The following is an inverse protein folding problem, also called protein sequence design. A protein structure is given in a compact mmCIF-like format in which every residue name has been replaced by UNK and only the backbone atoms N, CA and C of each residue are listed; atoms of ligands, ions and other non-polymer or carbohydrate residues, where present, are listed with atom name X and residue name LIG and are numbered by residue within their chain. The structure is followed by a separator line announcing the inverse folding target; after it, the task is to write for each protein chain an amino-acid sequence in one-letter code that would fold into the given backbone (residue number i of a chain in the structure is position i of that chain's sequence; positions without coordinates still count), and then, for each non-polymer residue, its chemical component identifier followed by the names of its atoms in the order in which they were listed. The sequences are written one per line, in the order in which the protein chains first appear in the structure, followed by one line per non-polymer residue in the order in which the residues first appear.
data_IF_913318452154
#
_entry.id   IF_913318452154
#
_cell.length_a   1.000
_cell.length_b   1.000
_cell.length_c   1.000
_cell.angle_alpha   90.00
_cell.angle_beta   90.00
_cell.angle_gamma   90.00
#
_symmetry.space_group_name_H-M   'P 1'
#
loop_
_entity.id
_entity.type
_entity.pdbx_description
1 polymer ?
#
# COMPACT_ATOMS: atom_id res chain seq x y z
N UNK A 1 35.88 9.28 -0.74
CA UNK A 1 37.64 9.26 -0.52
C UNK A 1 38.36 8.98 -1.54
N UNK A 2 39.35 10.09 -1.83
CA UNK A 2 40.65 10.20 -2.61
C UNK A 2 41.66 9.49 -1.69
N UNK A 3 42.50 8.79 -2.93
CA UNK A 3 44.03 8.62 -2.22
C UNK A 3 44.09 7.38 -1.15
N UNK A 4 45.24 7.60 -0.68
CA UNK A 4 45.77 6.46 0.35
C UNK A 4 44.97 5.71 1.40
N UNK A 5 44.18 6.98 1.73
CA UNK A 5 42.79 6.14 2.54
C UNK A 5 41.67 5.45 2.04
N UNK A 6 41.62 5.23 0.71
CA UNK A 6 40.86 4.59 -0.04
C UNK A 6 41.08 3.33 0.08
N UNK A 7 42.39 3.05 0.24
CA UNK A 7 42.64 1.24 0.15
C UNK A 7 42.96 1.13 1.51
N UNK A 8 43.21 1.63 2.26
CA UNK A 8 43.71 1.47 3.94
C UNK A 8 42.32 1.10 4.72
N UNK A 9 41.36 1.83 4.23
CA UNK A 9 40.01 2.18 5.21
C UNK A 9 38.76 0.87 4.24
N UNK A 10 38.40 -0.18 5.36
CA UNK A 10 37.26 -1.08 5.13
C UNK A 10 36.06 -0.33 4.60
N UNK A 11 34.92 -0.83 4.32
CA UNK A 11 33.50 -0.12 4.23
C UNK A 11 33.31 0.61 4.99
N UNK A 12 33.08 -0.38 6.22
CA UNK A 12 32.46 0.26 7.42
C UNK A 12 33.23 1.06 8.36
N UNK A 13 34.71 1.21 8.34
CA UNK A 13 35.19 2.47 8.65
C UNK A 13 34.87 3.53 7.96
N UNK A 14 35.01 3.29 6.48
CA UNK A 14 34.57 4.57 5.36
C UNK A 14 33.59 5.00 5.97
N UNK A 15 32.45 4.19 6.59
CA UNK A 15 30.97 4.97 6.76
C UNK A 15 31.36 5.54 7.85
N UNK A 16 31.98 5.08 9.14
CA UNK A 16 32.29 5.76 10.65
C UNK A 16 32.83 7.24 10.39
N UNK A 17 33.70 7.62 9.24
CA UNK A 17 34.46 8.45 9.05
C UNK A 17 32.87 9.47 8.27
N UNK A 18 32.24 8.97 7.51
CA UNK A 18 31.31 9.97 6.81
C UNK A 18 29.90 10.20 7.80
N UNK A 19 29.84 9.70 9.00
CA UNK A 19 29.32 9.87 10.24
C UNK A 19 30.15 10.79 11.13
N UNK A 20 31.77 10.99 10.95
CA UNK A 20 32.08 11.79 11.83
C UNK A 20 31.96 13.18 11.43
N UNK A 21 32.03 13.58 9.95
CA UNK A 21 32.42 14.52 9.11
C UNK A 21 31.66 15.17 8.30
N UNK A 22 30.43 14.53 7.97
CA UNK A 22 29.49 14.13 6.54
C UNK A 22 28.03 13.95 7.58
N UNK A 23 27.47 14.31 8.81
CA UNK A 23 26.05 13.40 9.31
C UNK A 23 24.91 13.44 8.07
N UNK A 24 24.91 14.44 7.18
CA UNK A 24 23.98 14.24 6.25
C UNK A 24 23.91 13.59 4.98
N UNK A 25 25.07 13.23 5.08
CA UNK A 25 25.81 12.11 3.76
C UNK A 25 25.69 10.72 4.69
N UNK A 26 25.43 10.27 5.97
CA UNK A 26 25.19 8.98 6.70
C UNK A 26 24.43 8.09 5.99
N UNK A 27 22.63 8.32 5.33
CA UNK A 27 21.96 7.88 4.91
C UNK A 27 22.25 6.92 3.50
N UNK A 28 23.11 7.98 2.67
CA UNK A 28 23.83 7.86 1.46
C UNK A 28 24.44 6.80 1.21
N UNK A 29 25.54 7.05 2.28
CA UNK A 29 26.73 6.02 2.90
C UNK A 29 25.92 4.67 3.44
N UNK A 30 25.27 4.73 4.27
CA UNK A 30 24.68 3.28 4.72
C UNK A 30 23.81 2.65 3.95
N UNK A 31 23.26 3.39 3.09
CA UNK A 31 22.71 2.75 1.39
C UNK A 31 23.93 1.58 0.98
N UNK A 32 24.73 2.70 0.20
CA UNK A 32 26.09 2.31 -0.48
C UNK A 32 26.87 0.88 0.30
N UNK A 33 26.75 1.16 1.64
CA UNK A 33 28.00 0.42 2.58
C UNK A 33 26.69 -0.65 2.27
N UNK A 34 25.45 -0.89 2.33
CA UNK A 34 24.48 -2.14 1.95
C UNK A 34 24.48 -2.58 0.84
N UNK A 35 24.49 -1.93 -0.84
CA UNK A 35 24.87 -2.50 -2.04
C UNK A 35 26.43 -3.16 -2.13
N UNK A 36 27.09 -2.63 -1.51
CA UNK A 36 28.73 -3.09 -2.11
C UNK A 36 28.59 -4.28 -0.97
N UNK A 37 28.03 -4.67 -0.04
CA UNK A 37 28.17 -5.77 0.94
C UNK A 37 27.07 -6.56 0.67
N UNK A 38 25.86 -6.70 0.62
CA UNK A 38 25.03 -7.20 0.30
C UNK A 38 24.28 -7.60 -0.70
N UNK A 39 24.91 -5.96 -1.58
CA UNK A 39 23.52 -6.72 -2.51
C UNK A 39 22.96 -5.13 -2.90
N UNK A 40 22.58 -4.96 -4.23
CA UNK A 40 21.32 -3.73 -4.30
C UNK A 40 20.02 -4.42 -3.99
N UNK A 41 19.39 -5.39 -3.85
CA UNK A 41 18.03 -5.84 -3.59
C UNK A 41 17.89 -5.90 -2.24
N UNK A 42 19.13 -5.84 -1.44
CA UNK A 42 18.99 -5.43 0.38
C UNK A 42 18.55 -3.90 0.28
N UNK A 43 18.60 -2.81 -0.73
CA UNK A 43 17.81 -1.28 -0.31
C UNK A 43 16.76 -1.36 -1.49
N UNK A 44 16.84 -2.19 -2.55
CA UNK A 44 15.76 -1.83 -3.05
C UNK A 44 14.60 -2.23 -2.43
N UNK A 45 13.48 -1.69 -2.20
CA UNK A 45 12.01 -2.16 -1.91
C UNK A 45 11.59 -3.25 -3.38
N UNK A 46 11.18 -5.01 -3.23
CA UNK A 46 10.60 -4.93 -4.37
C UNK A 46 9.28 -4.41 -4.02
N UNK A 47 7.75 -4.15 -5.42
CA UNK A 47 6.80 -4.23 -5.19
C UNK A 47 6.14 -5.56 -4.82
N UNK A 48 5.49 -5.22 -3.98
CA UNK A 48 4.33 -6.44 -3.02
C UNK A 48 3.55 -6.83 -4.34
N UNK A 49 3.72 -7.95 -4.97
CA UNK A 49 3.01 -8.84 -5.51
C UNK A 49 2.41 -9.73 -4.67
N UNK A 50 0.77 -8.86 -4.77
CA UNK A 50 -0.23 -10.48 -3.98
C UNK A 50 -0.29 -11.59 -4.70
N UNK A 51 0.21 -11.68 -5.60
CA UNK A 51 -0.02 -13.69 -5.96
C UNK A 51 0.99 -14.24 -5.24
N UNK A 52 2.15 -13.34 -5.09
CA UNK A 52 3.56 -14.32 -4.00
C UNK A 52 2.85 -14.37 -2.75
N UNK A 53 2.06 -12.98 -2.63
CA UNK A 53 1.59 -13.86 -1.30
C UNK A 53 0.82 -14.31 -0.95
N UNK A 54 -0.41 -14.70 -1.74
CA UNK A 54 -1.06 -15.78 -1.94
C UNK A 54 -0.52 -17.27 -1.84
N UNK A 55 0.58 -17.26 -2.49
CA UNK A 55 1.07 -18.51 -2.40
C UNK A 55 1.53 -19.02 -1.07
N UNK A 56 2.55 -17.93 -0.25
CA UNK A 56 2.39 -18.02 1.13
C UNK A 56 1.43 -18.19 2.56
N UNK A 57 0.17 -17.72 1.56
CA UNK A 57 -0.89 -18.29 2.44
C UNK A 57 -1.61 -19.66 2.75
N UNK A 58 -2.43 -19.88 3.73
CA UNK A 58 -2.91 -20.84 3.59
C UNK A 58 -4.04 -20.63 5.00
N UNK A 59 -5.43 -21.69 4.44
CA UNK A 59 -6.65 -20.99 5.36
C UNK A 59 -6.47 -20.60 6.95
N UNK A 60 -5.25 -21.30 7.29
CA UNK A 60 -5.00 -20.93 8.23
C UNK A 60 -3.90 -20.19 9.37
N UNK A 61 -3.11 -19.57 8.03
CA UNK A 61 -2.34 -18.31 8.23
C UNK A 61 -2.57 -16.81 7.19
N UNK A 62 -3.02 -16.04 8.04
CA UNK A 62 -3.10 -15.13 7.30
C UNK A 62 -2.63 -14.13 6.58
N UNK A 63 -2.46 -13.36 6.28
CA UNK A 63 -1.83 -11.72 5.84
C UNK A 63 -2.49 -10.65 6.55
N UNK A 64 -1.49 -9.99 6.54
CA UNK A 64 -1.48 -8.25 7.50
C UNK A 64 -1.25 -7.55 6.63
N UNK A 65 -1.70 -6.31 6.12
CA UNK A 65 -1.01 -5.35 5.89
C UNK A 65 -0.90 -4.43 6.57
N UNK A 66 0.48 -4.62 6.70
CA UNK A 66 0.76 -3.02 7.56
C UNK A 66 0.80 -1.97 7.31
N UNK A 67 -0.28 -1.21 7.49
CA UNK A 67 -0.24 0.51 6.91
C UNK A 67 0.11 1.51 7.39
N UNK A 68 0.95 2.31 6.45
CA UNK A 68 1.19 3.63 6.85
C UNK A 68 -0.18 4.93 6.40
N UNK A 69 0.42 5.95 6.68
CA UNK A 69 -0.49 7.00 6.94
C UNK A 69 -0.70 7.58 4.80
N UNK A 70 -2.17 7.13 4.21
CA UNK A 70 -2.70 7.76 3.22
C UNK A 70 -2.04 5.86 2.32
N UNK A 71 -2.18 5.37 3.01
CA UNK A 71 -1.78 3.88 2.13
C UNK A 71 -3.38 3.10 2.31
N UNK A 72 -3.78 2.75 1.26
CA UNK A 72 -5.18 1.60 1.38
C UNK A 72 -4.85 0.71 0.63
N UNK A 73 -4.43 -0.69 0.90
CA UNK A 73 -4.97 -1.95 0.07
C UNK A 73 -5.49 -2.35 -0.64
N UNK A 74 -7.08 -2.05 -0.27
CA UNK A 74 -8.52 -2.53 -1.07
C UNK A 74 -8.61 -2.15 -2.58
N UNK A 75 -7.82 -1.36 -2.98
CA UNK A 75 -7.97 -1.11 -4.30
C UNK A 75 -7.34 -1.89 -5.04
N UNK A 76 -6.31 -2.40 -4.78
CA UNK A 76 -4.90 -3.52 -4.81
C UNK A 76 -5.61 -4.95 -4.84
N UNK A 77 -5.81 -5.22 -3.09
CA UNK A 77 -6.99 -6.66 -3.37
C UNK A 77 -7.86 -7.02 -4.24
N UNK A 78 -8.95 -5.66 -4.39
CA UNK A 78 -10.24 -6.16 -5.38
C UNK A 78 -9.57 -6.19 -6.88
N UNK A 79 -8.81 -5.76 -7.08
CA UNK A 79 -8.14 -5.88 -8.80
C UNK A 79 -7.51 -7.95 -8.76
N UNK A 80 -6.75 -7.85 -7.39
CA UNK A 80 -6.64 -9.48 -7.28
C UNK A 80 -7.69 -10.40 -6.97
N UNK A 81 -8.75 -10.18 -6.47
CA UNK A 81 -9.61 -11.21 -6.38
C UNK A 81 -10.42 -11.25 -7.33
N UNK A 82 -10.08 -9.86 -8.17
CA UNK A 82 -10.85 -10.20 -9.80
C UNK A 82 -10.14 -11.38 -10.40
N UNK A 83 -9.03 -10.78 -10.79
CA UNK A 83 -7.36 -11.98 -11.28
C UNK A 83 -7.89 -13.24 -11.36
N UNK A 84 -8.50 -13.57 -9.34
CA UNK A 84 -8.63 -15.31 -9.62
C UNK A 84 -9.96 -15.44 -9.86
N UNK A 85 -10.94 -14.89 -9.89
CA UNK A 85 -12.26 -14.96 -10.44
C UNK A 85 -13.00 -15.22 -8.49
N UNK A 86 -12.18 -14.81 -8.04
CA UNK A 86 -13.14 -14.75 -6.64
C UNK A 86 -13.80 -13.36 -6.03
N UNK A 87 -13.92 -12.40 -6.67
CA UNK A 87 -14.69 -11.44 -6.15
C UNK A 87 -15.41 -11.65 -5.62
N UNK A 88 -16.47 -11.95 -6.01
CA UNK A 88 -18.01 -12.28 -5.71
C UNK A 88 -18.02 -13.20 -4.72
N UNK A 89 -16.66 -13.62 -3.79
CA UNK A 89 -16.68 -14.20 -2.74
C UNK A 89 -15.86 -13.67 -1.32
N UNK A 90 -15.34 -12.54 -2.06
CA UNK A 90 -14.99 -11.25 -0.73
C UNK A 90 -16.11 -11.01 -0.23
N UNK A 91 -15.83 -10.86 1.26
CA UNK A 91 -16.68 -10.46 2.24
C UNK A 91 -15.90 -9.73 3.40
N UNK A 92 -15.67 -8.33 2.79
CA UNK A 92 -15.23 -7.17 3.13
C UNK A 92 -15.82 -5.72 4.28
N UNK A 93 -14.90 -6.05 5.60
CA UNK A 93 -15.79 -5.31 6.70
C UNK A 93 -14.46 -4.19 7.28
N UNK A 94 -15.33 -2.59 7.48
CA UNK A 94 -14.58 -1.79 8.51
C UNK A 94 -14.63 -1.98 9.40
N UNK A 95 -13.38 -2.27 10.33
CA UNK A 95 -13.70 -2.82 12.19
C UNK A 95 -14.06 -1.45 12.73
N UNK A 96 -14.96 -0.97 13.29
CA UNK A 96 -15.45 -0.03 14.31
C UNK A 96 -16.08 -0.36 15.40
N UNK A 97 -16.36 0.78 16.26
CA UNK A 97 -16.82 -0.11 17.55
C UNK A 97 -18.48 -0.95 17.39
N UNK A 98 -18.12 -1.80 17.99
CA UNK A 98 -19.63 -2.73 17.91
C UNK A 98 -19.68 -3.71 16.34
N UNK A 99 -18.43 -3.90 15.72
CA UNK A 99 -18.74 -4.69 14.53
C UNK A 99 -18.77 -6.02 14.90
N UNK A 100 -17.61 -6.43 15.37
CA UNK A 100 -17.34 -7.47 15.92
C UNK A 100 -18.10 -8.59 15.99
N UNK A 101 -19.26 -8.70 16.62
CA UNK A 101 -20.18 -10.16 16.47
C UNK A 101 -20.40 -10.27 14.92
N UNK A 102 -20.55 -9.64 14.45
CA UNK A 102 -20.67 -9.08 12.96
C UNK A 102 -19.68 -10.32 11.99
N UNK A 103 -18.37 -9.55 12.25
CA UNK A 103 -16.99 -10.13 12.00
C UNK A 103 -17.19 -11.37 12.51
N UNK A 104 -17.29 -11.94 13.64
CA UNK A 104 -17.42 -13.42 14.40
C UNK A 104 -18.40 -14.56 13.16
N UNK A 105 -19.48 -13.78 12.78
CA UNK A 105 -20.11 -14.43 12.08
C UNK A 105 -19.71 -14.80 10.66
N UNK A 106 -19.69 -13.70 10.30
CA UNK A 106 -19.04 -13.39 9.18
C UNK A 106 -17.81 -14.47 8.74
N UNK A 107 -16.77 -14.50 9.78
CA UNK A 107 -15.85 -15.51 9.54
C UNK A 107 -16.28 -17.34 9.74
N UNK A 108 -17.17 -17.54 10.42
CA UNK A 108 -17.60 -18.74 10.94
C UNK A 108 -18.35 -19.56 9.70
N UNK A 109 -18.83 -18.23 9.03
CA UNK A 109 -19.47 -18.65 8.02
C UNK A 109 -18.95 -18.87 6.60
N UNK A 110 -17.37 -18.00 7.01
CA UNK A 110 -16.11 -18.13 5.65
C UNK A 110 -16.06 -19.17 6.16
N UNK A 111 -15.68 -19.97 6.96
CA UNK A 111 -15.12 -21.05 7.19
C UNK A 111 -15.39 -22.47 6.53
N UNK A 112 -16.98 -22.31 5.97
CA UNK A 112 -17.40 -23.38 5.74
C UNK A 112 -17.74 -23.06 4.26
N UNK A 113 -17.99 -21.69 3.77
CA UNK A 113 -18.07 -21.76 2.48
C UNK A 113 -16.45 -21.77 1.58
N UNK A 114 -15.37 -20.96 2.22
CA UNK A 114 -14.34 -21.23 1.94
C UNK A 114 -14.51 -19.66 1.20
N UNK A 115 -15.18 -18.37 1.24
CA UNK A 115 -15.34 -17.17 1.10
C UNK A 115 -13.99 -16.42 1.76
N UNK A 116 -13.81 -15.35 1.04
CA UNK A 116 -12.40 -14.53 1.65
C UNK A 116 -13.05 -13.41 2.15
N UNK A 117 -12.18 -13.11 3.55
CA UNK A 117 -12.78 -12.12 4.17
C UNK A 117 -11.40 -11.16 4.91
N UNK A 118 -12.25 -9.98 4.44
CA UNK A 118 -11.23 -8.45 4.45
C UNK A 118 -11.79 -7.56 5.63
N UNK A 119 -11.05 -8.36 7.13
CA UNK A 119 -11.45 -7.28 8.23
C UNK A 119 -10.42 -5.54 7.81
N UNK A 120 -10.66 -4.64 7.72
CA UNK A 120 -9.99 -3.72 7.49
C UNK A 120 -9.85 -2.78 8.67
N UNK A 121 -8.38 -2.01 8.96
CA UNK A 121 -9.00 -0.56 9.62
C UNK A 121 -8.46 -1.50 11.39
N UNK A 122 -7.99 -2.75 11.43
CA UNK A 122 -8.14 -3.12 12.76
C UNK A 122 -7.88 -2.39 14.05
N UNK A 123 -6.70 -1.96 14.30
CA UNK A 123 -6.43 -0.74 14.65
C UNK A 123 -7.55 0.00 15.13
N UNK A 124 -8.45 0.09 14.73
CA UNK A 124 -10.07 0.97 15.27
C UNK A 124 -10.83 0.37 16.03
N UNK A 125 -10.74 -0.86 16.34
CA UNK A 125 -11.42 -1.69 16.94
C UNK A 125 -10.15 -2.49 18.05
N UNK A 126 -9.99 -1.71 19.15
CA UNK A 126 -8.91 -2.28 20.21
C UNK A 126 -9.44 -2.87 21.30
N UNK A 127 -10.67 -2.92 21.22
CA UNK A 127 -11.48 -3.63 22.36
C UNK A 127 -11.58 -5.34 22.17
N UNK A 128 -11.69 -5.24 20.77
CA UNK A 128 -11.93 -6.45 19.99
C UNK A 128 -10.69 -7.50 19.52
N UNK A 129 -9.32 -6.91 20.07
CA UNK A 129 -8.10 -7.28 19.16
C UNK A 129 -7.99 -8.79 19.92
N UNK A 130 -8.22 -8.79 21.27
CA UNK A 130 -8.00 -10.57 22.03
C UNK A 130 -9.07 -11.06 21.57
N UNK A 131 -10.53 -10.58 21.66
CA UNK A 131 -11.51 -12.16 21.28
C UNK A 131 -11.30 -12.31 19.26
N UNK A 132 -10.32 -11.48 18.72
CA UNK A 132 -9.80 -11.44 17.27
C UNK A 132 -8.82 -12.98 17.37
N UNK A 133 -7.84 -12.29 17.84
CA UNK A 133 -6.61 -13.41 18.35
C UNK A 133 -7.35 -14.36 18.99
N UNK A 134 -8.10 -14.57 20.14
CA UNK A 134 -8.82 -16.10 19.93
C UNK A 134 -9.51 -16.93 19.09
N UNK A 135 -10.15 -16.06 18.29
CA UNK A 135 -11.04 -16.66 16.87
C UNK A 135 -9.75 -17.08 15.55
N UNK A 136 -8.91 -16.48 15.51
CA UNK A 136 -7.81 -16.86 14.98
C UNK A 136 -7.19 -18.15 14.65
N UNK A 137 -7.17 -18.02 16.26
CA UNK A 137 -6.42 -19.87 17.01
C UNK A 137 -7.39 -20.79 16.43
N UNK A 138 -8.31 -20.51 16.79
CA UNK A 138 -9.29 -21.61 16.69
C UNK A 138 -9.28 -22.62 15.13
N UNK A 139 -8.67 -21.95 14.11
CA UNK A 139 -8.35 -22.29 13.19
C UNK A 139 -7.31 -23.42 12.66
N UNK A 140 -6.70 -23.31 13.74
CA UNK A 140 -5.18 -24.14 14.05
C UNK A 140 -5.59 -25.89 14.84
N UNK A 141 -6.74 -25.52 15.51
CA UNK A 141 -7.66 -26.44 16.40
C UNK A 141 -8.12 -27.79 15.65
N UNK A 142 -7.68 -28.98 16.23
CA UNK A 142 -7.78 -30.35 15.19
C UNK A 142 -9.60 -30.19 15.23
N UNK A 143 -10.07 -29.71 16.11
CA UNK A 143 -12.00 -29.90 16.21
C UNK A 143 -12.39 -29.04 15.44
N UNK A 144 -11.75 -28.03 14.68
CA UNK A 144 -12.45 -27.06 13.71
C UNK A 144 -11.81 -27.28 11.94
N UNK A 145 -13.20 -27.75 11.19
CA UNK A 145 -12.51 -28.01 9.69
C UNK A 145 -12.64 -26.31 9.25
N UNK A 146 -11.89 -26.33 8.57
CA UNK A 146 -11.58 -25.02 7.75
C UNK A 146 -11.63 -25.52 6.40
N UNK A 147 -12.07 -24.83 5.68
CA UNK A 147 -12.49 -24.51 3.93
C UNK A 147 -11.41 -24.47 3.25
N UNK A 148 -10.64 -25.37 2.43
CA UNK A 148 -9.18 -25.24 1.94
C UNK A 148 -9.25 -23.75 1.07
N UNK A 149 -10.20 -23.47 0.32
CA UNK A 149 -10.18 -22.01 -0.34
C UNK A 149 -10.35 -20.62 0.75
N UNK A 150 -10.49 -21.44 1.74
CA UNK A 150 -10.73 -20.04 3.08
C UNK A 150 -9.57 -19.12 3.41
N UNK A 151 -9.61 -17.57 2.97
CA UNK A 151 -8.46 -16.89 3.02
C UNK A 151 -8.66 -15.63 4.26
N UNK A 152 -8.30 -14.72 5.08
CA UNK A 152 -8.36 -13.93 5.56
C UNK A 152 -7.13 -13.20 5.55
N UNK A 153 -7.37 -11.85 5.19
CA UNK A 153 -6.94 -10.46 5.27
C UNK A 153 -6.85 -9.60 6.21
N UNK A 154 -6.25 -9.30 6.94
CA UNK A 154 -6.11 -7.92 7.57
C UNK A 154 -5.22 -6.60 7.12
N UNK A 155 -6.34 -5.45 7.57
CA UNK A 155 -5.58 -4.76 7.87
C UNK A 155 -5.56 -3.78 9.01
N UNK A 156 -3.94 -3.13 9.55
CA UNK A 156 -3.42 -2.23 10.34
C UNK A 156 -2.65 -1.40 10.34
N UNK A 157 -2.98 -0.16 10.97
CA UNK A 157 -1.78 0.87 11.08
C UNK A 157 -0.94 -0.26 12.50
N UNK A 158 0.18 0.11 12.75
CA UNK A 158 0.76 -0.38 14.08
C UNK A 158 0.61 0.59 15.05
N UNK A 159 0.34 -0.78 16.58
CA UNK A 159 -0.09 -0.26 17.13
C UNK A 159 0.29 -1.19 18.45
N UNK A 160 0.36 -0.72 19.56
CA UNK A 160 0.99 -1.95 20.48
C UNK A 160 0.11 -2.42 21.44
N UNK A 161 -1.05 -2.64 21.03
CA UNK A 161 -2.56 -3.75 21.64
C UNK A 161 -2.80 -4.17 20.29
N UNK A 162 -1.99 -4.64 19.65
CA UNK A 162 -2.05 -5.44 18.10
C UNK A 162 -1.75 -6.91 18.81
N UNK A 163 -2.45 -8.34 18.73
CA UNK A 163 -1.86 -9.54 18.79
C UNK A 163 -0.75 -9.69 18.58
N UNK A 164 0.26 -10.08 19.66
CA UNK A 164 1.61 -10.47 19.03
C UNK A 164 1.23 -12.27 18.50
N UNK A 165 0.38 -12.91 19.15
CA UNK A 165 0.46 -14.08 18.12
C UNK A 165 -0.19 -14.29 16.64
N UNK A 166 -1.37 -12.89 16.56
CA UNK A 166 -1.93 -13.02 14.89
C UNK A 166 -1.06 -12.29 14.51
N UNK A 167 0.17 -11.51 14.88
CA UNK A 167 1.28 -11.07 14.06
C UNK A 167 2.01 -11.96 13.98
N UNK A 168 2.82 -13.02 14.63
CA UNK A 168 3.50 -13.97 14.44
C UNK A 168 3.29 -15.28 13.41
N UNK A 169 1.65 -15.37 13.71
CA UNK A 169 0.98 -16.61 12.74
C UNK A 169 0.54 -15.79 11.41
N UNK A 170 1.31 -14.95 11.04
CA UNK A 170 0.73 -13.92 9.56
C UNK A 170 2.00 -13.96 9.05
N UNK A 171 1.65 -14.00 7.56
CA UNK A 171 2.87 -12.94 6.50
C UNK A 171 1.93 -11.90 7.06
N UNK A 172 3.48 -10.84 6.99
CA UNK A 172 3.48 -9.62 7.09
C UNK A 172 3.66 -8.84 5.79
N UNK A 173 2.62 -7.91 5.12
CA UNK A 173 3.26 -7.41 4.53
C UNK A 173 3.44 -5.92 4.85
N UNK A 174 4.46 -4.85 4.56
CA UNK A 174 4.15 -3.53 4.66
C UNK A 174 3.86 -2.68 3.16
N UNK A 175 2.54 -2.21 3.29
CA UNK A 175 1.91 -1.37 2.14
C UNK A 175 2.42 0.13 2.12
N UNK A 176 3.84 0.15 1.80
CA UNK A 176 4.11 1.80 1.46
C UNK A 176 3.96 2.40 0.91
N UNK A 177 3.42 3.96 0.62
CA UNK A 177 3.79 5.08 -0.77
C UNK A 177 5.03 4.55 -1.32
N UNK A 178 5.09 4.10 -2.75
CA UNK A 178 6.38 4.26 -3.14
C UNK A 178 7.13 5.96 -3.33
N UNK A 179 8.88 5.17 -3.00
CA UNK A 179 9.39 6.79 -2.75
C UNK A 179 10.00 6.83 -4.39
N UNK A 180 9.85 8.38 -4.36
CA UNK A 180 10.59 9.42 -5.74
C UNK A 180 9.24 9.14 -6.60
N UNK A 181 10.20 10.29 -7.19
CA UNK A 181 8.91 10.69 -8.52
C UNK A 181 8.98 9.12 -9.35
N UNK A 182 10.01 8.80 -9.69
CA UNK A 182 9.88 7.93 -10.62
C UNK A 182 8.95 6.37 -10.27
N UNK A 183 9.45 6.26 -9.23
CA UNK A 183 8.45 5.27 -8.32
C UNK A 183 7.22 5.19 -8.26
N UNK A 184 6.56 6.47 -8.18
CA UNK A 184 5.32 6.98 -8.09
C UNK A 184 4.80 6.70 -9.46
N UNK A 185 4.99 7.03 -10.28
CA UNK A 185 5.14 7.28 -11.78
C UNK A 185 4.68 5.97 -12.07
N UNK A 186 5.88 5.21 -12.18
CA UNK A 186 5.72 3.62 -12.31
C UNK A 186 4.69 3.22 -11.56
N UNK A 187 4.12 3.35 -10.38
CA UNK A 187 3.21 2.57 -9.91
C UNK A 187 1.60 2.87 -10.64
N UNK A 188 1.48 4.30 -10.63
CA UNK A 188 0.36 4.64 -11.12
C UNK A 188 0.12 4.28 -12.60
N UNK A 189 1.08 3.84 -13.47
CA UNK A 189 0.76 3.44 -15.03
C UNK A 189 0.87 1.88 -14.96
N UNK A 190 1.13 1.04 -13.81
CA UNK A 190 0.86 -0.16 -13.86
C UNK A 190 -0.61 -0.03 -13.52
N UNK A 191 -1.10 0.67 -12.93
CA UNK A 191 -2.74 0.46 -12.15
C UNK A 191 -3.50 0.74 -13.32
N UNK A 192 -2.96 1.56 -14.17
CA UNK A 192 -3.89 2.23 -14.97
C UNK A 192 -3.94 1.24 -16.41
N UNK A 193 -5.50 1.07 -16.80
CA UNK A 193 -5.57 -0.10 -17.78
C UNK A 193 -4.93 1.02 -19.55
N UNK A 194 -4.60 -0.27 -20.10
CA UNK A 194 -4.07 0.35 -21.46
C UNK A 194 -5.24 1.04 -21.90
N UNK A 195 -5.97 -0.02 -22.17
CA UNK A 195 -7.79 0.92 -22.92
C UNK A 195 -7.95 1.99 -22.69
N UNK A 196 -7.99 2.32 -21.09
CA UNK A 196 -8.65 4.06 -20.05
C UNK A 196 -7.46 4.75 -21.16
N UNK A 197 -5.51 4.33 -20.94
CA UNK A 197 -5.13 5.25 -21.25
C UNK A 197 -4.86 5.68 -22.99
N UNK A 198 -5.02 4.37 -23.58
CA UNK A 198 -4.92 4.94 -25.18
C UNK A 198 -6.07 5.01 -26.44
N UNK A 199 -7.23 4.58 -25.21
CA UNK A 199 -8.49 4.75 -26.22
C UNK A 199 -9.23 5.55 -25.52
N UNK A 200 -9.14 7.62 -26.20
CA UNK A 200 -9.99 8.46 -26.06
C UNK A 200 -10.21 9.04 -27.11
N UNK A 201 -11.60 9.70 -27.38
CA UNK A 201 -11.30 10.80 -28.50
C UNK A 201 -10.48 11.95 -28.82
N UNK A 202 -9.94 12.30 -27.18
CA UNK A 202 -9.25 13.59 -27.14
C UNK A 202 -7.16 12.92 -27.24
N UNK A 203 -7.24 11.35 -28.18
CA UNK A 203 -5.79 10.60 -28.43
C UNK A 203 -4.74 11.46 -27.32
N UNK A 204 -3.74 11.85 -28.30
CA UNK A 204 -2.63 12.56 -27.97
C UNK A 204 -2.63 13.48 -26.21
N UNK A 205 -3.83 14.74 -26.65
CA UNK A 205 -4.12 15.15 -25.08
C UNK A 205 -4.77 14.41 -23.95
N UNK A 206 -5.26 13.43 -24.13
CA UNK A 206 -5.98 12.83 -23.05
C UNK A 206 -4.62 12.15 -22.41
N UNK A 207 -3.69 11.46 -23.11
CA UNK A 207 -2.45 11.28 -22.89
C UNK A 207 -1.54 11.67 -22.02
N UNK A 208 -1.53 12.76 -22.30
CA UNK A 208 -0.66 14.14 -22.07
C UNK A 208 -1.55 14.74 -20.63
N UNK A 209 -2.55 15.02 -20.23
CA UNK A 209 -3.36 15.08 -19.32
C UNK A 209 -3.52 14.07 -17.96
N UNK A 210 -3.93 12.73 -18.56
CA UNK A 210 -3.40 11.74 -17.16
C UNK A 210 -2.10 11.58 -17.16
N UNK A 211 -1.18 11.89 -17.77
CA UNK A 211 0.74 11.98 -17.34
C UNK A 211 0.37 13.13 -16.59
N UNK A 212 -0.06 14.18 -16.91
CA UNK A 212 -0.05 15.21 -15.36
C UNK A 212 -0.65 15.40 -14.83
N UNK A 213 -1.70 14.60 -14.29
CA UNK A 213 -2.58 13.87 -13.26
C UNK A 213 -1.51 12.98 -12.15
N UNK A 214 -0.96 12.12 -12.99
CA UNK A 214 -0.73 10.90 -12.36
C UNK A 214 1.05 11.86 -12.02
N UNK A 215 1.41 12.72 -12.63
CA UNK A 215 2.79 13.75 -12.10
C UNK A 215 2.89 14.70 -10.96
N UNK A 216 1.66 15.49 -10.87
CA UNK A 216 1.20 16.07 -9.84
C UNK A 216 1.26 15.36 -8.48
N UNK A 217 0.44 13.86 -9.11
CA UNK A 217 -0.19 13.10 -7.37
C UNK A 217 1.52 12.94 -7.02
N UNK A 218 2.27 12.41 -7.61
CA UNK A 218 3.86 11.80 -7.81
C UNK A 218 4.17 13.16 -6.41
N UNK A 219 4.56 14.44 -7.41
CA UNK A 219 4.99 15.94 -6.73
C UNK A 219 4.23 16.11 -5.31
N UNK A 220 3.07 15.51 -5.13
CA UNK A 220 2.30 16.08 -3.68
C UNK A 220 2.85 14.76 -2.83
N UNK A 221 2.77 13.78 -2.97
CA UNK A 221 3.34 12.93 -2.30
C UNK A 221 4.66 12.97 -1.44
N UNK A 222 5.64 13.16 -2.76
CA UNK A 222 6.73 13.20 -2.21
C UNK A 222 7.58 14.67 -1.65
N UNK A 223 6.11 15.56 -1.98
CA UNK A 223 6.13 17.02 -1.29
C UNK A 223 6.03 16.81 0.69
N UNK A 224 5.34 15.68 0.46
CA UNK A 224 4.57 15.25 2.29
C UNK A 224 6.14 15.46 3.23
N UNK A 225 7.00 14.64 2.80
CA UNK A 225 8.57 14.48 3.09
C UNK A 225 9.05 15.92 3.54
N UNK A 226 8.90 16.83 2.86
CA UNK A 226 9.32 18.19 3.62
C UNK A 226 8.75 18.71 4.81
N UNK A 227 7.72 17.92 5.42
CA UNK A 227 6.90 18.38 6.28
C UNK A 227 6.17 19.52 6.19
N UNK A 228 6.24 20.51 7.71
CA UNK A 228 5.58 21.69 7.11
C UNK A 228 6.42 22.67 6.09
N UNK A 229 7.41 22.67 5.43
CA UNK A 229 7.97 23.18 4.29
C UNK A 229 7.48 22.80 2.89
N UNK A 230 6.73 21.59 3.14
CA UNK A 230 5.91 20.98 2.09
C UNK A 230 4.65 21.59 2.57
N UNK A 231 4.27 20.98 3.34
CA UNK A 231 2.70 21.15 3.90
C UNK A 231 2.32 22.05 5.26
N UNK A 232 1.62 23.40 5.26
CA UNK A 232 1.51 23.56 6.45
C UNK A 232 0.29 22.73 7.57
N UNK A 233 -0.01 22.57 6.14
CA UNK A 233 -1.36 20.93 7.41
C UNK A 233 -1.14 20.23 6.07
N UNK A 234 -1.20 18.83 7.13
CA UNK A 234 -1.22 17.59 6.10
C UNK A 234 -2.68 17.04 5.43
N UNK A 235 -2.85 17.13 3.97
CA UNK A 235 -3.81 16.80 4.18
C UNK A 235 -3.28 14.73 3.65
N UNK A 236 -4.18 13.51 4.00
CA UNK A 236 -3.71 12.55 3.32
C UNK A 236 -3.83 12.27 2.00
N UNK A 237 -3.04 12.68 1.34
CA UNK A 237 -3.54 12.02 -0.07
C UNK A 237 -3.14 11.04 -0.23
N UNK A 238 -3.81 9.82 -1.10
CA UNK A 238 -3.67 8.77 -1.69
C UNK A 238 -3.98 8.15 -2.52
N UNK A 239 -4.03 6.88 -2.95
CA UNK A 239 -4.06 6.48 -4.31
C UNK A 239 -5.86 6.70 -5.09
N UNK A 240 -6.70 6.93 -4.24
CA UNK A 240 -8.10 7.09 -3.97
C UNK A 240 -8.27 8.47 -4.74
N UNK A 241 -7.61 9.36 -4.12
CA UNK A 241 -7.54 10.77 -4.76
C UNK A 241 -7.35 10.58 -6.31
N UNK A 242 -6.47 10.25 -6.85
CA UNK A 242 -5.75 9.91 -8.34
C UNK A 242 -7.02 9.68 -9.14
N UNK A 243 -7.08 8.05 -8.17
CA UNK A 243 -8.24 7.72 -9.21
C UNK A 243 -9.40 8.05 -9.47
N UNK A 244 -9.83 8.93 -8.27
CA UNK A 244 -11.00 10.04 -8.38
C UNK A 244 -10.91 11.13 -9.50
N UNK A 245 -9.54 11.81 -9.80
CA UNK A 245 -9.59 12.73 -10.60
C UNK A 245 -9.05 11.71 -11.87
N UNK A 246 -8.87 10.88 -12.02
CA UNK A 246 -9.05 10.41 -13.59
C UNK A 246 -10.34 10.05 -13.95
N UNK A 247 -11.35 9.72 -12.82
CA UNK A 247 -12.62 8.97 -13.45
C UNK A 247 -13.56 10.88 -13.73
N UNK A 248 -13.15 11.17 -12.98
CA UNK A 248 -13.41 13.09 -12.90
C UNK A 248 -13.13 13.47 -14.28
N UNK A 249 -11.56 13.43 -14.63
CA UNK A 249 -11.41 13.46 -16.09
C UNK A 249 -11.70 12.92 -17.29
N UNK A 250 -12.26 11.44 -16.88
CA UNK A 250 -13.09 10.73 -18.12
C UNK A 250 -14.80 11.60 -18.02
N UNK A 251 -14.93 11.33 -17.34
CA UNK A 251 -16.75 12.16 -17.38
C UNK A 251 -16.76 13.17 -17.81
N UNK A 252 -15.93 14.24 -17.53
CA UNK A 252 -16.09 15.60 -17.90
C UNK A 252 -15.54 15.96 -19.53
N UNK A 253 -14.09 14.73 -20.26
CA UNK A 253 -13.88 14.99 -21.34
C UNK A 253 -14.66 13.89 -22.33
N UNK A 254 -15.80 13.91 -22.12
CA UNK A 254 -16.60 12.62 -22.54
C UNK A 254 -16.75 12.96 -24.06
N UNK A 255 -17.00 14.54 -24.36
CA UNK A 255 -17.68 14.99 -25.77
C UNK A 255 -16.70 15.25 -26.11
N UNK A 256 -15.16 15.58 -25.87
CA UNK A 256 -14.04 15.75 -26.55
C UNK A 256 -13.59 17.16 -26.51
N UNK A 257 -14.56 18.14 -25.95
CA UNK A 257 -13.93 19.08 -25.08
C UNK A 257 -13.50 18.86 -23.92
N UNK A 258 -12.56 19.73 -23.92
CA UNK A 258 -11.75 19.73 -22.76
C UNK A 258 -11.66 21.34 -21.64
N UNK A 259 -12.62 20.93 -20.28
CA UNK A 259 -13.63 22.29 -19.36
C UNK A 259 -11.97 22.40 -18.57
N UNK A 260 -11.50 23.06 -19.05
CA UNK A 260 -10.48 23.18 -17.88
C UNK A 260 -10.70 24.00 -16.59
N UNK A 261 -12.21 25.11 -16.86
CA UNK A 261 -12.23 25.25 -15.09
C UNK A 261 -12.67 24.72 -14.43
N UNK A 262 -13.43 23.82 -15.17
CA UNK A 262 -14.10 22.73 -14.25
C UNK A 262 -13.23 20.89 -13.69
N UNK A 263 -12.39 21.33 -14.38
CA UNK A 263 -11.26 20.34 -14.02
C UNK A 263 -9.90 20.75 -13.14
N UNK A 264 -9.87 22.13 -13.19
CA UNK A 264 -9.20 23.30 -12.13
C UNK A 264 -9.65 23.17 -10.63
N UNK A 265 -11.14 23.65 -10.83
CA UNK A 265 -11.89 23.73 -9.62
C UNK A 265 -12.08 21.98 -9.20
N UNK A 266 -12.38 21.27 -9.81
CA UNK A 266 -12.11 20.10 -9.03
C UNK A 266 -11.09 19.10 -8.52
N UNK A 267 -10.32 19.28 -9.38
CA UNK A 267 -8.81 18.80 -9.21
C UNK A 267 -8.44 19.08 -8.12
N UNK A 268 -7.87 20.43 -8.23
CA UNK A 268 -7.45 21.60 -7.57
C UNK A 268 -7.81 22.51 -6.14
N UNK A 269 -9.28 22.62 -6.23
CA UNK A 269 -9.88 22.83 -4.56
C UNK A 269 -10.70 21.96 -4.01
N UNK A 270 -11.43 20.66 -4.87
CA UNK A 270 -12.70 19.91 -4.16
C UNK A 270 -11.34 18.52 -3.85
N UNK A 271 -10.63 18.16 -4.84
CA UNK A 271 -9.99 17.01 -4.25
C UNK A 271 -8.36 16.97 -3.67
N UNK A 272 -8.40 18.56 -3.50
CA UNK A 272 -7.23 18.99 -3.22
C UNK A 272 -6.81 19.62 -1.45
N UNK A 273 -8.49 19.69 -0.88
CA UNK A 273 -8.81 20.28 0.65
C UNK A 273 -9.01 19.31 1.16
#
# INVERSE_FOLDING_TARGET
MKGYWNERLGSFQKLVLIKSFMEEKVVFAATEFVIVNLGKEFVENPPVDLANLYSDMSPTTPVIFILSTGSDPMGAFQRFANERGCLDRVEAISLGQGQGPIVEKMIHSALTSGNWVFLQNCHLAVSWMLAMAELIKTFTEPDTSVHENFRLFLSSMPTKVFPVTVLQNSVKVTNEPPKGLRANMRRAFTEITSSFFEHHILGRQWRKIVFGICFFHAIIQERKKFGPLGWNIRYEFNDSDRECALLNLSLYCKDGTIPWDALVYITGEITSQ
#
